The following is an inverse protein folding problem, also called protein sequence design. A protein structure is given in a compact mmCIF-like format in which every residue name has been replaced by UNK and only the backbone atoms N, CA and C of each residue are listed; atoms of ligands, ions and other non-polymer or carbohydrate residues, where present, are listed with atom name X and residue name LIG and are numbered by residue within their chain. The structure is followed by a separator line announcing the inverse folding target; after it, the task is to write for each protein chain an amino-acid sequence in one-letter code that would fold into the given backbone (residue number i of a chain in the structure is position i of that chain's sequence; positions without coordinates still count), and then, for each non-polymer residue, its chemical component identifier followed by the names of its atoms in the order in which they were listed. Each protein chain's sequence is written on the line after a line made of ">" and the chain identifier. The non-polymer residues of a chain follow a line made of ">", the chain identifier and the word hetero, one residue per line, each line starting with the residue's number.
data_IF_004680935103
#
_entry.id   IF_004680935103
#
_cell.length_a   1.000
_cell.length_b   1.000
_cell.length_c   1.000
_cell.angle_alpha   90.00
_cell.angle_beta   90.00
_cell.angle_gamma   90.00
#
_symmetry.space_group_name_H-M   'P 1'
#
loop_
_entity.id
_entity.type
_entity.pdbx_description
1 polymer ?
#
# COMPACT_ATOMS: atom_id res chain seq x y z
N UNK A 1 64.48 12.47 -32.21
CA UNK A 1 64.80 12.46 -30.81
C UNK A 1 63.77 13.28 -29.73
N UNK A 2 63.74 14.22 -30.35
CA UNK A 2 62.70 15.56 -29.24
C UNK A 2 61.39 14.79 -29.27
N UNK A 3 60.62 14.37 -30.24
CA UNK A 3 59.48 14.03 -30.67
C UNK A 3 59.27 12.91 -29.85
N UNK A 4 60.07 11.80 -29.69
CA UNK A 4 59.80 10.50 -29.09
C UNK A 4 59.92 10.53 -27.47
N UNK A 5 60.55 11.64 -26.67
CA UNK A 5 59.97 12.09 -25.27
C UNK A 5 58.96 12.74 -25.11
N UNK A 6 58.00 13.44 -26.07
CA UNK A 6 57.16 14.65 -25.53
C UNK A 6 55.97 12.90 -26.22
N UNK A 7 56.08 12.00 -26.92
CA UNK A 7 54.78 11.04 -26.78
C UNK A 7 55.17 10.07 -25.08
N UNK A 8 56.17 9.89 -25.33
CA UNK A 8 56.26 9.23 -23.85
C UNK A 8 55.75 10.04 -22.68
N UNK A 9 55.81 11.21 -22.65
CA UNK A 9 55.62 12.30 -21.23
C UNK A 9 53.71 12.10 -21.73
N UNK A 10 52.95 12.23 -22.65
CA UNK A 10 51.98 12.28 -22.66
C UNK A 10 50.94 10.78 -22.63
N UNK A 11 51.87 9.30 -22.76
CA UNK A 11 51.44 8.22 -22.84
C UNK A 11 51.11 7.86 -20.98
N UNK A 12 52.34 8.79 -20.43
CA UNK A 12 52.21 8.50 -18.76
C UNK A 12 51.34 9.20 -18.22
N UNK A 13 50.74 10.43 -19.03
CA UNK A 13 49.58 11.22 -18.18
C UNK A 13 47.99 10.81 -18.37
N UNK A 14 48.21 9.94 -19.35
CA UNK A 14 46.90 9.10 -19.01
C UNK A 14 46.36 8.21 -18.63
N UNK A 15 47.46 7.33 -17.75
CA UNK A 15 47.46 6.20 -17.33
C UNK A 15 46.85 6.34 -15.83
N UNK A 16 47.05 7.47 -15.49
CA UNK A 16 46.55 7.75 -13.89
C UNK A 16 45.07 8.52 -13.44
N UNK A 17 43.72 7.83 -14.14
CA UNK A 17 42.50 7.54 -13.68
C UNK A 17 42.27 6.99 -12.56
N UNK A 18 42.86 7.88 -11.13
CA UNK A 18 42.59 7.37 -10.02
C UNK A 18 40.90 7.22 -10.34
N UNK A 19 40.19 6.64 -10.66
CA UNK A 19 38.97 5.39 -9.83
C UNK A 19 39.07 6.30 -8.61
N UNK A 20 38.55 7.24 -8.30
CA UNK A 20 37.78 7.63 -6.75
C UNK A 20 36.93 6.51 -6.84
N UNK A 21 37.11 5.18 -5.92
CA UNK A 21 35.75 4.76 -5.49
C UNK A 21 35.52 5.83 -4.13
N UNK A 22 34.56 6.33 -4.67
CA UNK A 22 33.75 6.13 -3.31
C UNK A 22 33.87 5.90 -2.04
N UNK A 23 34.20 5.95 -1.07
CA UNK A 23 33.93 5.05 0.27
C UNK A 23 32.49 5.91 0.18
N UNK A 24 31.76 5.10 -0.35
CA UNK A 24 30.42 4.69 0.57
C UNK A 24 30.63 5.12 2.17
N UNK A 25 30.13 5.96 2.27
CA UNK A 25 29.43 5.98 4.13
C UNK A 25 28.92 4.57 4.52
N UNK A 26 29.84 3.54 5.63
CA UNK A 26 28.88 3.39 6.07
C UNK A 26 27.70 3.17 6.60
N UNK A 27 26.88 3.01 6.62
CA UNK A 27 25.67 2.86 7.04
C UNK A 27 25.20 1.57 8.10
N UNK A 28 25.34 2.10 9.23
CA UNK A 28 25.30 0.81 10.40
C UNK A 28 24.43 -0.16 9.49
N UNK A 29 24.54 -1.17 9.90
CA UNK A 29 23.40 -2.94 9.90
C UNK A 29 22.27 -2.27 10.31
N UNK A 30 21.65 -2.55 9.36
CA UNK A 30 19.70 -2.55 9.84
C UNK A 30 19.66 -3.36 11.21
N UNK A 31 18.85 -2.66 12.11
CA UNK A 31 18.73 -3.57 13.67
C UNK A 31 17.95 -4.83 12.88
N UNK A 32 17.97 -5.53 14.23
CA UNK A 32 17.39 -7.05 13.56
C UNK A 32 16.18 -6.72 14.24
N UNK A 33 15.44 -7.07 12.87
CA UNK A 33 14.06 -6.90 13.21
C UNK A 33 12.93 -8.15 13.14
N UNK A 34 12.50 -8.61 14.05
CA UNK A 34 12.02 -9.66 13.86
C UNK A 34 10.43 -10.07 13.04
N UNK A 35 10.87 -9.72 12.07
CA UNK A 35 9.78 -9.52 10.75
C UNK A 35 10.03 -10.52 9.28
N UNK A 36 9.13 -11.32 9.33
CA UNK A 36 9.49 -12.03 7.92
C UNK A 36 9.70 -11.47 6.69
N UNK A 37 9.39 -10.58 6.18
CA UNK A 37 9.80 -9.27 5.40
C UNK A 37 9.86 -8.19 5.74
N UNK A 38 10.47 -7.00 5.12
CA UNK A 38 10.81 -6.04 5.45
C UNK A 38 11.31 -4.98 4.46
N UNK A 39 10.58 -3.81 4.17
CA UNK A 39 11.49 -2.75 2.79
C UNK A 39 11.77 -0.89 3.59
N UNK A 40 12.79 -0.66 3.44
CA UNK A 40 13.02 0.79 4.51
C UNK A 40 13.60 1.54 3.07
N UNK A 41 12.58 2.35 2.41
CA UNK A 41 13.42 3.19 1.49
C UNK A 41 13.01 4.76 2.03
N UNK A 42 14.20 5.32 1.58
CA UNK A 42 14.40 6.96 1.71
C UNK A 42 12.65 7.68 0.88
N UNK A 43 12.37 8.48 1.50
CA UNK A 43 10.89 9.06 0.92
C UNK A 43 11.87 9.51 -0.44
N UNK A 44 12.43 10.69 -0.03
CA UNK A 44 12.88 11.48 -1.05
C UNK A 44 13.46 11.13 -2.35
N UNK A 45 14.26 10.22 -2.53
CA UNK A 45 15.42 9.70 -3.31
C UNK A 45 14.64 8.58 -3.89
N UNK A 46 14.00 7.38 -3.16
CA UNK A 46 13.22 6.24 -3.82
C UNK A 46 14.33 5.16 -3.22
N UNK A 47 15.76 5.49 -2.50
CA UNK A 47 16.55 4.63 -2.40
C UNK A 47 16.45 3.72 -1.55
N UNK A 48 16.37 2.34 -1.64
CA UNK A 48 16.79 1.58 -0.82
C UNK A 48 17.60 0.87 0.50
N UNK A 49 17.17 1.78 1.66
CA UNK A 49 18.41 1.41 2.72
C UNK A 49 18.36 0.36 3.20
N UNK A 50 17.44 -0.58 3.56
CA UNK A 50 17.44 -2.10 4.22
C UNK A 50 15.97 -2.73 3.52
N UNK A 51 16.35 -3.84 3.25
CA UNK A 51 15.42 -4.73 2.94
C UNK A 51 15.62 -6.97 3.43
N UNK A 52 14.33 -6.92 3.76
CA UNK A 52 15.02 -8.46 3.96
C UNK A 52 13.06 -9.19 3.02
N UNK A 53 13.83 -9.86 2.34
CA UNK A 53 12.45 -11.12 1.67
C UNK A 53 11.75 -9.98 1.19
N UNK A 54 11.91 -8.93 0.64
CA UNK A 54 11.00 -7.68 0.25
C UNK A 54 10.08 -8.01 -1.00
N UNK A 55 10.08 -9.08 -1.92
CA UNK A 55 9.09 -9.76 -2.08
C UNK A 55 8.51 -10.95 -2.30
N UNK A 56 8.85 -11.14 -0.78
CA UNK A 56 7.72 -12.15 -0.26
C UNK A 56 6.42 -11.85 -0.16
N UNK A 57 5.52 -12.79 -0.60
CA UNK A 57 3.75 -12.78 -0.71
C UNK A 57 3.79 -12.62 1.01
N UNK A 58 3.20 -11.83 1.65
CA UNK A 58 2.45 -11.90 3.18
C UNK A 58 1.26 -11.59 2.98
N UNK A 59 0.26 -11.58 4.08
CA UNK A 59 -0.81 -11.58 4.14
C UNK A 59 -0.86 -9.90 4.88
N UNK A 60 -1.56 -9.15 4.21
CA UNK A 60 -1.68 -7.65 4.50
C UNK A 60 -2.39 -7.58 5.72
N UNK A 61 -3.10 -8.22 6.05
CA UNK A 61 -4.74 -8.09 7.22
C UNK A 61 -5.38 -6.58 7.28
N UNK A 62 -5.03 -6.13 8.40
CA UNK A 62 -5.89 -4.81 8.17
C UNK A 62 -5.50 -3.66 7.24
N UNK A 63 -4.37 -3.91 6.58
CA UNK A 63 -3.52 -3.12 5.95
C UNK A 63 -4.41 -2.74 4.32
N UNK A 64 -5.50 -4.11 4.30
CA UNK A 64 -6.44 -4.03 3.04
C UNK A 64 -7.35 -2.81 2.95
N UNK A 65 -7.93 -2.72 4.72
CA UNK A 65 -8.60 -1.63 4.41
C UNK A 65 -8.37 -0.02 4.21
N UNK A 66 -6.86 0.12 3.88
CA UNK A 66 -6.25 1.31 2.77
C UNK A 66 -7.00 1.31 1.52
N UNK A 67 -7.62 0.22 1.23
CA UNK A 67 -8.15 0.20 -0.21
C UNK A 67 -9.52 0.67 -0.33
N UNK A 68 -10.68 0.57 0.86
CA UNK A 68 -11.33 0.28 1.12
C UNK A 68 -12.01 1.81 1.43
N UNK A 69 -10.56 2.49 2.33
CA UNK A 69 -10.58 4.01 2.47
C UNK A 69 -10.62 4.89 1.75
N UNK A 70 -9.47 4.05 0.80
CA UNK A 70 -9.50 5.29 -1.29
C UNK A 70 -10.71 5.04 -1.46
N UNK A 71 -11.60 4.45 -1.65
CA UNK A 71 -12.32 3.98 -2.71
C UNK A 71 -13.82 4.66 -2.14
N UNK A 72 -13.78 4.52 -0.51
CA UNK A 72 -15.26 5.49 -0.41
C UNK A 72 -14.62 6.76 -0.60
N UNK A 73 -13.17 7.40 0.30
CA UNK A 73 -13.18 8.96 0.18
C UNK A 73 -12.94 9.19 -1.66
N UNK A 74 -12.47 8.34 -2.86
CA UNK A 74 -12.90 8.66 -4.70
C UNK A 74 -14.56 8.48 -4.22
N UNK A 75 -15.67 7.49 -3.98
CA UNK A 75 -16.95 7.92 -3.91
C UNK A 75 -17.40 8.78 -3.36
N UNK A 76 -16.73 9.59 -2.39
CA UNK A 76 -17.20 11.02 -1.72
C UNK A 76 -17.05 12.01 -2.44
N UNK A 77 -16.00 11.88 -2.85
CA UNK A 77 -15.27 13.05 -4.27
C UNK A 77 -16.04 13.23 -5.30
N UNK A 78 -16.55 11.89 -5.45
CA UNK A 78 -17.17 11.73 -7.20
C UNK A 78 -19.14 12.00 -6.83
N UNK A 79 -19.00 12.50 -5.41
CA UNK A 79 -20.50 12.41 -4.70
C UNK A 79 -21.63 11.28 -5.20
N UNK A 80 -20.99 9.86 -5.30
CA UNK A 80 -21.48 8.74 -5.53
C UNK A 80 -22.04 8.52 -4.07
N UNK A 81 -21.31 8.87 -2.74
CA UNK A 81 -21.79 8.38 -1.45
C UNK A 81 -21.56 9.97 -0.98
N UNK A 82 -22.94 10.58 0.42
CA UNK A 82 -22.56 11.69 1.01
C UNK A 82 -21.92 11.18 2.59
N UNK A 83 -21.52 12.22 3.38
CA UNK A 83 -20.87 11.73 4.59
C UNK A 83 -22.47 11.11 5.71
N UNK A 84 -22.99 11.83 5.15
CA UNK A 84 -24.52 11.99 5.99
C UNK A 84 -25.26 10.64 5.63
N UNK A 85 -24.96 10.11 4.29
CA UNK A 85 -25.82 8.80 3.62
C UNK A 85 -25.91 7.99 4.53
N UNK A 86 -27.24 7.33 5.32
CA UNK A 86 -27.22 6.32 6.12
C UNK A 86 -27.30 4.70 5.22
N UNK A 87 -26.64 4.27 5.60
CA UNK A 87 -26.24 2.73 4.98
C UNK A 87 -26.77 1.42 6.24
N UNK A 88 -27.67 0.27 5.27
CA UNK A 88 -27.81 -0.53 5.89
C UNK A 88 -26.80 -1.59 5.94
N UNK A 89 -26.73 -2.28 7.56
CA UNK A 89 -25.67 -3.45 7.29
C UNK A 89 -26.47 -4.69 7.09
N UNK A 90 -25.48 -5.24 6.00
CA UNK A 90 -25.82 -6.73 5.28
C UNK A 90 -25.98 -7.90 7.08
N UNK A 91 -25.69 -8.67 6.36
CA UNK A 91 -25.95 -10.04 7.29
C UNK A 91 -24.54 -10.70 7.58
N UNK A 92 -24.29 -10.18 6.07
CA UNK A 92 -22.01 -10.40 5.78
C UNK A 92 -21.59 -9.52 6.72
N UNK A 93 -22.11 -8.15 6.75
CA UNK A 93 -21.11 -7.01 7.10
C UNK A 93 -21.21 -7.67 9.27
N UNK A 94 -22.87 -7.50 9.32
CA UNK A 94 -22.93 -7.63 10.87
C UNK A 94 -21.99 -9.40 11.32
N UNK A 95 -22.32 -10.09 10.55
CA UNK A 95 -21.36 -11.43 11.25
C UNK A 95 -19.84 -11.65 10.93
N UNK A 96 -19.37 -10.21 10.17
CA UNK A 96 -17.86 -10.53 10.01
C UNK A 96 -17.37 -10.72 11.14
N UNK A 97 -15.95 -11.39 11.43
CA UNK A 97 -15.30 -11.65 12.55
C UNK A 97 -14.32 -10.40 12.63
N UNK A 98 -13.35 -10.74 14.25
CA UNK A 98 -12.58 -10.17 13.60
C UNK A 98 -12.61 -8.29 15.01
N UNK A 99 -12.09 -7.43 14.44
CA UNK A 99 -12.12 -5.95 15.14
C UNK A 99 -13.49 -5.43 14.57
N UNK A 100 -14.27 -4.79 15.40
CA UNK A 100 -15.98 -4.73 14.85
C UNK A 100 -15.96 -3.11 15.77
N UNK A 101 -16.81 -2.52 15.02
CA UNK A 101 -18.03 -1.46 15.72
C UNK A 101 -19.01 -1.91 16.42
N UNK A 102 -19.38 -3.63 16.04
CA UNK A 102 -20.47 -3.94 16.54
C UNK A 102 -21.93 -3.60 15.94
N UNK A 103 -22.42 -3.34 14.73
CA UNK A 103 -23.30 -2.48 14.21
C UNK A 103 -24.31 -3.43 14.45
N UNK A 104 -25.39 -3.20 14.37
CA UNK A 104 -27.14 -3.77 14.24
C UNK A 104 -27.52 -3.81 13.06
N UNK A 105 -27.43 -4.65 12.14
CA UNK A 105 -28.77 -4.81 11.22
C UNK A 105 -29.87 -3.75 10.90
N UNK A 106 -30.42 -3.94 12.07
CA UNK A 106 -31.80 -2.92 11.92
C UNK A 106 -31.40 -1.57 12.30
N UNK A 107 -30.57 -1.35 12.63
CA UNK A 107 -30.02 0.62 12.86
C UNK A 107 -29.19 0.27 11.92
N UNK A 108 -29.76 1.89 10.61
CA UNK A 108 -28.52 2.38 9.98
C UNK A 108 -27.62 2.96 10.28
N UNK A 109 -26.27 3.29 9.74
CA UNK A 109 -25.34 3.95 10.02
C UNK A 109 -24.70 5.09 8.98
N UNK A 110 -23.90 6.17 9.57
CA UNK A 110 -23.71 7.10 8.56
C UNK A 110 -22.33 6.75 8.27
N UNK A 111 -22.35 7.15 6.71
CA UNK A 111 -21.03 6.94 6.22
C UNK A 111 -19.79 7.46 7.18
N UNK A 112 -20.07 8.47 7.72
CA UNK A 112 -18.96 9.13 8.60
C UNK A 112 -18.52 7.91 9.50
N UNK A 113 -19.48 7.71 10.35
CA UNK A 113 -19.05 7.09 11.23
C UNK A 113 -18.70 5.54 11.38
N UNK A 114 -19.20 5.11 9.81
CA UNK A 114 -18.78 3.77 9.25
C UNK A 114 -16.98 4.34 8.45
N UNK A 115 -16.51 4.77 8.30
CA UNK A 115 -15.32 5.54 7.69
C UNK A 115 -14.30 5.90 9.28
N UNK A 116 -15.00 6.65 10.28
CA UNK A 116 -14.18 6.46 11.80
C UNK A 116 -14.22 4.91 12.34
N UNK A 117 -15.12 4.24 12.50
CA UNK A 117 -15.28 2.92 12.81
C UNK A 117 -14.31 1.65 12.27
N UNK A 118 -13.82 1.88 10.84
CA UNK A 118 -13.26 1.52 9.98
C UNK A 118 -11.55 1.90 10.49
N UNK A 119 -11.19 3.19 10.25
CA UNK A 119 -10.15 3.56 10.52
C UNK A 119 -9.70 3.35 12.07
N UNK A 120 -10.50 3.72 12.79
CA UNK A 120 -10.11 3.99 14.35
C UNK A 120 -10.03 2.76 15.06
N UNK A 121 -10.88 1.63 14.66
CA UNK A 121 -11.23 0.55 15.37
C UNK A 121 -10.54 -0.66 14.81
N UNK A 122 -10.34 -0.27 13.48
CA UNK A 122 -10.37 -1.42 12.56
C UNK A 122 -11.71 -2.41 11.86
N UNK A 123 -12.95 -1.86 12.27
CA UNK A 123 -14.01 -2.52 12.27
C UNK A 123 -13.84 -2.90 10.76
N UNK A 124 -14.12 -4.56 10.77
CA UNK A 124 -14.46 -5.64 9.78
C UNK A 124 -15.92 -5.16 8.98
N UNK A 125 -16.54 -4.86 10.09
CA UNK A 125 -18.21 -4.79 9.93
C UNK A 125 -18.54 -3.55 8.96
N UNK A 126 -17.88 -2.27 9.57
CA UNK A 126 -17.66 -0.96 8.89
C UNK A 126 -17.30 -0.94 7.37
N UNK A 127 -16.22 -2.04 7.50
CA UNK A 127 -15.36 -1.79 6.05
C UNK A 127 -16.54 -2.58 5.22
N UNK A 128 -16.91 -3.76 5.29
CA UNK A 128 -18.00 -4.74 4.27
C UNK A 128 -19.14 -3.42 4.50
N UNK A 129 -19.23 -2.92 5.12
CA UNK A 129 -20.84 -2.24 4.79
C UNK A 129 -20.49 -1.15 3.78
N UNK A 130 -19.39 -0.18 3.83
CA UNK A 130 -18.89 0.48 3.07
C UNK A 130 -18.47 -0.08 1.73
N UNK A 131 -17.86 -0.92 1.98
CA UNK A 131 -17.47 -1.58 0.21
C UNK A 131 -18.54 -2.43 -0.13
N UNK A 132 -19.70 -2.79 0.19
CA UNK A 132 -21.08 -2.64 -0.52
C UNK A 132 -21.83 -1.95 -1.03
N UNK A 133 -21.79 -0.92 -0.07
CA UNK A 133 -22.24 0.65 -0.39
C UNK A 133 -21.57 0.98 -1.86
N UNK A 134 -20.42 1.10 -2.14
CA UNK A 134 -19.46 1.34 -3.16
C UNK A 134 -20.09 0.84 -4.25
N UNK A 135 -19.70 -0.79 -4.57
CA UNK A 135 -19.90 -1.84 -5.40
C UNK A 135 -21.47 -1.85 -5.85
N UNK A 136 -22.08 -1.00 -5.13
CA UNK A 136 -23.85 -0.74 -5.46
C UNK A 136 -24.52 -1.76 -4.68
N UNK A 137 -25.86 -1.89 -5.03
CA UNK A 137 -26.58 -2.76 -3.88
C UNK A 137 -27.22 -3.51 -5.05
N UNK A 138 -26.91 -3.72 -6.44
CA UNK A 138 -27.21 -4.23 -7.49
C UNK A 138 -27.02 -5.93 -7.12
N UNK A 139 -27.12 -6.62 -5.94
CA UNK A 139 -26.99 -7.92 -5.95
C UNK A 139 -26.12 -8.98 -6.64
N UNK A 140 -25.53 -8.21 -6.98
CA UNK A 140 -24.09 -9.01 -7.90
C UNK A 140 -22.75 -8.66 -6.86
N UNK A 141 -22.79 -9.17 -5.57
CA UNK A 141 -21.89 -9.32 -4.67
C UNK A 141 -21.27 -10.63 -5.03
N UNK A 142 -20.44 -10.57 -5.90
CA UNK A 142 -20.16 -12.11 -6.38
C UNK A 142 -18.37 -11.61 -6.74
N UNK A 143 -18.26 -10.00 -7.09
CA UNK A 143 -16.80 -9.60 -7.23
C UNK A 143 -16.77 -8.51 -6.87
N UNK A 144 -15.54 -8.21 -6.08
CA UNK A 144 -14.99 -6.80 -5.36
C UNK A 144 -14.86 -6.03 -6.80
N UNK A 145 -15.35 -4.93 -6.89
CA UNK A 145 -15.07 -4.19 -7.83
C UNK A 145 -13.32 -4.15 -8.20
N UNK A 146 -13.25 -5.04 -9.83
CA UNK A 146 -11.85 -5.02 -9.77
C UNK A 146 -11.46 -3.21 -9.68
N UNK A 147 -10.26 -2.98 -9.05
CA UNK A 147 -9.63 -2.10 -8.96
C UNK A 147 -8.68 -2.24 -10.60
N UNK A 148 -9.18 -1.91 -11.50
CA UNK A 148 -8.35 -1.36 -12.69
C UNK A 148 -7.56 -0.08 -12.07
N UNK A 149 -6.66 -0.96 -12.44
CA UNK A 149 -5.50 0.28 -11.53
C UNK A 149 -4.84 1.11 -12.71
N UNK A 150 -4.78 2.00 -13.02
CA UNK A 150 -3.59 2.67 -13.68
C UNK A 150 -2.58 2.25 -13.48
N UNK A 151 -1.64 1.59 -14.45
CA UNK A 151 0.06 1.54 -14.87
C UNK A 151 0.82 0.99 -13.87
N UNK A 152 0.52 0.88 -12.49
CA UNK A 152 1.42 0.14 -11.68
C UNK A 152 0.90 -1.37 -11.14
N UNK A 153 0.26 -2.88 -12.21
CA UNK A 153 -0.18 -3.78 -12.04
C UNK A 153 0.69 -4.78 -10.91
N UNK A 154 1.92 -4.18 -10.43
CA UNK A 154 2.88 -4.66 -8.86
C UNK A 154 1.91 -3.81 -7.63
N UNK A 155 0.82 -3.42 -7.39
CA UNK A 155 0.19 -2.91 -6.25
C UNK A 155 -1.64 -3.54 -6.28
N UNK A 156 -1.67 -4.58 -7.27
CA UNK A 156 -2.92 -4.78 -6.85
C UNK A 156 -3.06 -6.20 -6.02
N UNK A 157 -3.61 -5.45 -4.49
CA UNK A 157 -3.83 -6.71 -3.74
C UNK A 157 -4.98 -7.51 -4.48
N UNK A 158 -4.71 -8.55 -5.04
CA UNK A 158 -5.76 -9.66 -5.29
C UNK A 158 -6.82 -9.71 -3.93
N UNK A 159 -7.26 -9.11 -3.90
CA UNK A 159 -8.44 -9.21 -2.64
C UNK A 159 -9.54 -10.18 -2.98
N UNK A 160 -8.84 -11.51 -3.35
CA UNK A 160 -9.41 -12.93 -2.90
C UNK A 160 -10.96 -12.76 -2.03
N UNK A 161 -12.23 -13.29 -2.50
CA UNK A 161 -13.15 -13.29 -1.61
C UNK A 161 -13.02 -14.33 -0.26
N UNK A 162 -11.77 -14.75 0.56
CA UNK A 162 -11.91 -15.59 1.12
C UNK A 162 -10.74 -15.27 2.36
N UNK A 163 -10.56 -14.09 2.26
CA UNK A 163 -9.98 -13.23 3.31
C UNK A 163 -11.09 -12.60 4.49
N UNK A 164 -12.72 -12.43 4.32
CA UNK A 164 -13.25 -12.49 5.39
C UNK A 164 -14.82 -13.63 5.86
#
# INVERSE_FOLDING_TARGET
>A
MKNLLAYALAVTLATTSVSAVAEGAFAPPPPDIAGRAYILNDFYSGQTLAARDPDTRIEPASLTKLMTAYLTFKALKEKRLTLEQQLTVSQKGWRTEGSRMFLDPRIPVSVNDLIHGMIIQSGNDACVTLAEAIAGSDGNIGHPPQVVGGRDDRYVPHVHGELW
#
